data_IF_946607358099
#
_entry.id   IF_946607358099
#
_cell.length_a   1.000
_cell.length_b   1.000
_cell.length_c   1.000
_cell.angle_alpha   90.00
_cell.angle_beta   90.00
_cell.angle_gamma   90.00
#
_symmetry.space_group_name_H-M   'P 1'
#
loop_
_entity.id
_entity.type
_entity.pdbx_description
1 polymer ?
#
# COMPACT_ATOMS: atom_id res chain seq x y z
N UNK A 1 42.82 37.01 10.53
CA UNK A 1 41.38 37.42 9.67
C UNK A 1 40.72 35.63 9.72
N UNK A 2 39.68 35.53 11.04
CA UNK A 2 39.75 34.58 11.08
C UNK A 2 37.09 34.44 10.28
N UNK A 3 37.09 33.75 9.59
CA UNK A 3 36.09 33.86 9.31
C UNK A 3 35.49 33.01 9.62
N UNK A 4 34.12 33.50 10.96
CA UNK A 4 33.12 32.62 11.75
C UNK A 4 32.32 32.22 10.39
N UNK A 5 32.21 31.00 10.44
CA UNK A 5 31.28 30.08 9.62
C UNK A 5 29.98 30.08 10.37
N UNK A 6 28.87 31.18 9.97
CA UNK A 6 27.89 31.40 10.43
C UNK A 6 27.03 30.22 9.78
N UNK A 7 26.81 28.99 10.38
CA UNK A 7 25.33 28.35 9.97
C UNK A 7 24.47 28.39 10.57
N UNK A 8 23.35 29.13 9.89
CA UNK A 8 22.54 29.00 10.50
C UNK A 8 21.36 28.13 11.19
N UNK A 9 20.83 27.86 12.39
CA UNK A 9 20.29 27.00 12.55
C UNK A 9 19.27 25.92 11.98
N UNK A 10 19.07 25.02 11.49
CA UNK A 10 18.11 24.08 10.38
C UNK A 10 16.70 24.78 11.02
N UNK A 11 16.11 25.20 9.90
CA UNK A 11 14.54 25.43 9.84
C UNK A 11 13.74 24.70 10.41
N UNK A 12 13.25 24.76 11.71
CA UNK A 12 11.78 23.74 12.12
C UNK A 12 10.40 23.77 11.19
N UNK A 13 11.12 22.38 10.23
CA UNK A 13 10.09 22.24 9.53
C UNK A 13 8.56 21.74 10.29
N UNK A 14 7.24 22.50 9.83
CA UNK A 14 6.29 22.63 10.55
C UNK A 14 5.40 21.18 9.48
N UNK A 15 4.97 20.22 10.11
CA UNK A 15 4.48 18.83 9.54
C UNK A 15 2.81 19.62 8.76
N UNK A 16 1.91 20.70 9.34
CA UNK A 16 1.29 20.98 9.46
C UNK A 16 1.07 22.17 8.07
N UNK A 17 0.39 22.06 6.98
CA UNK A 17 0.14 23.85 6.30
C UNK A 17 -1.05 24.46 6.28
N UNK A 18 -1.99 23.86 6.95
CA UNK A 18 -3.46 24.41 6.82
C UNK A 18 -4.27 24.44 5.78
N UNK A 19 -3.44 24.17 4.44
CA UNK A 19 -4.11 23.91 3.54
C UNK A 19 -5.18 23.11 3.13
N UNK A 20 -5.34 22.64 3.88
CA UNK A 20 -5.83 20.99 3.57
C UNK A 20 -7.25 21.29 5.18
N UNK A 21 -7.61 22.43 5.31
CA UNK A 21 -8.68 22.64 6.05
C UNK A 21 -10.32 22.82 5.60
N UNK A 22 -9.75 23.51 4.54
CA UNK A 22 -10.70 23.72 3.99
C UNK A 22 -11.71 22.08 2.68
N UNK A 23 -11.04 21.22 3.61
CA UNK A 23 -11.75 19.95 2.16
C UNK A 23 -10.86 19.75 1.02
N UNK A 24 -10.16 20.40 0.60
CA UNK A 24 -9.26 20.10 -0.45
C UNK A 24 -7.63 19.10 -0.22
N UNK A 25 -7.34 18.70 -1.61
CA UNK A 25 -5.60 18.37 -1.06
C UNK A 25 -5.00 18.30 -2.20
N UNK A 26 -3.84 18.06 -2.41
CA UNK A 26 -2.93 18.38 -3.38
C UNK A 26 -2.40 17.11 -4.09
N UNK A 27 -2.50 16.66 -5.33
CA UNK A 27 -1.87 15.48 -6.08
C UNK A 27 -0.95 15.78 -6.06
N UNK A 28 0.27 14.06 -6.62
CA UNK A 28 1.29 14.60 -6.68
C UNK A 28 1.68 15.28 -7.72
N UNK A 29 1.35 15.30 -8.95
CA UNK A 29 1.48 16.01 -10.22
C UNK A 29 -0.32 16.35 -10.59
N UNK A 30 -0.79 17.40 -10.40
CA UNK A 30 -2.32 18.50 -11.06
C UNK A 30 -2.54 19.67 -10.14
N UNK A 31 -4.13 19.88 -10.20
CA UNK A 31 -4.70 20.56 -9.21
C UNK A 31 -4.78 19.84 -8.44
N UNK A 32 -5.59 20.75 -7.18
CA UNK A 32 -6.15 20.47 -6.19
C UNK A 32 -7.27 19.95 -6.14
N UNK A 33 -7.43 19.10 -5.42
CA UNK A 33 -9.00 18.39 -5.54
C UNK A 33 -9.59 17.98 -4.54
N UNK A 34 -10.86 17.87 -4.24
CA UNK A 34 -11.45 17.79 -2.62
C UNK A 34 -10.86 16.39 -1.74
N UNK A 35 -11.00 16.47 -0.82
CA UNK A 35 -10.58 15.00 -0.29
C UNK A 35 -11.41 13.84 -0.56
N UNK A 36 -12.89 14.16 -1.12
CA UNK A 36 -13.71 12.65 -1.94
C UNK A 36 -13.18 12.39 -3.20
N UNK A 37 -12.18 12.99 -3.53
CA UNK A 37 -12.01 12.48 -4.90
C UNK A 37 -11.64 11.55 -5.05
N UNK A 38 -12.15 10.34 -5.76
CA UNK A 38 -11.75 9.00 -5.85
C UNK A 38 -10.40 8.39 -5.99
N UNK A 39 -9.17 9.23 -6.72
CA UNK A 39 -7.91 9.40 -6.54
C UNK A 39 -7.55 9.45 -4.79
N UNK A 40 -8.11 10.01 -3.79
CA UNK A 40 -7.84 10.65 -2.73
C UNK A 40 -8.23 9.00 -1.35
N UNK A 41 -9.43 8.87 -2.05
CA UNK A 41 -9.97 7.65 -1.50
C UNK A 41 -9.00 6.42 -1.47
N UNK A 42 -8.54 6.13 -2.95
CA UNK A 42 -7.76 5.23 -3.46
C UNK A 42 -6.33 4.91 -2.63
N UNK A 43 -5.68 6.60 -2.60
CA UNK A 43 -4.14 6.35 -2.04
C UNK A 43 -4.68 6.34 -0.54
N UNK A 44 -5.78 6.82 0.19
CA UNK A 44 -6.25 6.81 1.45
C UNK A 44 -6.45 5.06 1.92
N UNK A 45 -6.96 4.08 1.22
CA UNK A 45 -7.31 3.28 1.28
C UNK A 45 -6.06 1.90 1.16
N UNK A 46 -4.89 2.50 0.26
CA UNK A 46 -3.72 2.01 0.56
C UNK A 46 -2.22 2.25 1.32
N UNK A 47 -2.84 3.58 2.21
CA UNK A 47 -1.70 3.89 2.83
C UNK A 47 -2.42 2.78 4.29
N UNK A 48 -3.70 2.68 4.52
CA UNK A 48 -4.49 1.91 5.54
C UNK A 48 -4.05 0.82 5.79
N UNK A 49 -4.27 0.16 3.98
CA UNK A 49 -3.33 -1.06 4.24
C UNK A 49 -2.23 -1.05 4.59
N UNK A 50 -1.37 -0.17 4.37
CA UNK A 50 0.33 -0.20 4.35
C UNK A 50 0.48 -0.20 5.92
N UNK A 51 -0.40 0.60 6.59
CA UNK A 51 -0.37 0.84 8.26
C UNK A 51 -0.97 -0.30 8.88
N UNK A 52 -1.75 -1.98 8.63
CA UNK A 52 -2.59 -2.62 8.71
C UNK A 52 -1.29 -3.57 8.87
N UNK A 53 -0.60 -3.96 7.48
CA UNK A 53 0.82 -4.41 7.48
C UNK A 53 1.35 -4.25 8.72
N UNK A 54 2.18 -2.98 8.61
CA UNK A 54 2.82 -2.49 9.96
C UNK A 54 2.21 -3.01 11.03
N UNK A 55 1.01 -3.33 11.71
CA UNK A 55 1.06 -3.73 12.70
C UNK A 55 0.75 -5.32 13.02
N UNK A 56 0.74 -5.80 11.98
CA UNK A 56 1.00 -7.34 11.77
C UNK A 56 2.37 -7.77 12.23
N UNK A 57 3.45 -6.73 11.54
CA UNK A 57 4.99 -6.80 11.78
C UNK A 57 5.23 -6.54 12.91
N UNK A 58 4.68 -5.95 13.80
CA UNK A 58 4.94 -5.31 15.37
C UNK A 58 4.54 -6.40 16.04
N UNK A 59 4.09 -7.52 16.00
CA UNK A 59 3.79 -8.67 16.51
C UNK A 59 4.96 -9.96 16.87
N UNK A 60 6.06 -9.48 15.80
CA UNK A 60 7.06 -10.01 16.00
C UNK A 60 7.18 -11.72 14.71
N UNK A 61 7.34 -11.49 13.69
CA UNK A 61 6.97 -12.32 12.62
C UNK A 61 8.58 -13.16 12.41
N UNK A 62 8.51 -14.18 12.13
CA UNK A 62 9.58 -15.06 11.10
C UNK A 62 10.48 -13.89 10.04
N UNK A 63 11.46 -13.57 10.34
CA UNK A 63 12.32 -12.48 9.27
C UNK A 63 12.05 -12.79 8.23
N UNK A 64 11.42 -14.06 7.37
CA UNK A 64 11.37 -14.18 5.85
C UNK A 64 9.98 -13.56 5.37
N UNK A 65 9.34 -13.52 6.46
CA UNK A 65 7.67 -13.20 6.01
C UNK A 65 7.34 -11.94 7.09
N UNK A 66 8.23 -11.31 7.41
CA UNK A 66 9.10 -9.94 7.83
C UNK A 66 9.64 -9.21 6.48
N UNK A 67 10.21 -9.76 6.13
CA UNK A 67 11.43 -9.48 4.95
C UNK A 67 10.35 -9.19 3.85
N UNK A 68 9.09 -10.11 3.55
CA UNK A 68 7.98 -10.27 2.25
C UNK A 68 7.70 -8.52 2.65
N UNK A 69 6.66 -8.64 3.73
CA UNK A 69 5.86 -7.51 4.00
C UNK A 69 6.54 -6.30 4.04
N UNK A 70 7.66 -6.36 4.63
CA UNK A 70 8.70 -4.72 4.40
C UNK A 70 8.15 -4.27 2.71
N UNK A 71 9.09 -5.61 1.80
CA UNK A 71 8.74 -5.35 0.16
C UNK A 71 7.60 -4.65 -0.26
N UNK A 72 6.24 -5.59 0.22
CA UNK A 72 5.04 -5.05 0.34
C UNK A 72 4.84 -3.86 0.69
N UNK A 73 4.70 -3.42 1.66
CA UNK A 73 4.63 -1.84 2.13
C UNK A 73 5.41 -1.13 1.18
N UNK A 74 7.08 -1.08 0.74
CA UNK A 74 7.92 -0.42 -0.17
C UNK A 74 6.97 -0.13 -1.64
N UNK A 75 5.94 -1.46 -2.00
CA UNK A 75 5.86 -1.58 -3.42
C UNK A 75 4.31 -0.74 -2.86
N UNK A 76 3.16 -0.56 -1.94
CA UNK A 76 2.32 0.32 -1.81
C UNK A 76 2.41 1.58 -1.66
N UNK A 77 3.86 2.02 -1.20
CA UNK A 77 4.29 3.91 -1.79
C UNK A 77 4.63 4.22 -2.95
N UNK A 78 5.14 3.28 -4.08
CA UNK A 78 5.31 3.13 -5.50
C UNK A 78 3.77 3.53 -5.95
N UNK A 79 3.29 2.65 -5.82
CA UNK A 79 1.36 2.53 -6.23
C UNK A 79 0.93 3.74 -5.57
N UNK A 80 0.98 4.14 -4.27
CA UNK A 80 0.48 5.57 -3.62
C UNK A 80 1.18 6.82 -4.69
N UNK A 81 1.82 6.56 -5.40
CA UNK A 81 2.47 8.38 -6.09
C UNK A 81 1.64 7.63 -7.57
N UNK A 82 2.11 6.31 -8.30
CA UNK A 82 0.51 6.67 -9.16
C UNK A 82 -0.93 6.45 -9.23
N UNK A 83 -1.25 6.17 -8.23
CA UNK A 83 -2.48 6.74 -7.91
C UNK A 83 -2.87 8.37 -8.24
N UNK A 84 -1.33 8.79 -7.05
CA UNK A 84 -1.54 10.61 -7.51
C UNK A 84 -1.06 11.09 -8.39
N UNK A 85 -0.08 10.53 -9.42
CA UNK A 85 -0.19 11.00 -10.69
C UNK A 85 -1.08 11.10 -11.55
N UNK A 86 -1.22 12.58 -11.80
CA UNK A 86 -2.40 12.73 -12.91
C UNK A 86 -1.57 13.43 -14.29
N UNK A 87 -0.56 13.31 -14.54
CA UNK A 87 0.05 13.82 -15.65
C UNK A 87 0.86 13.02 -15.99
N UNK A 88 0.98 12.11 -17.10
CA UNK A 88 1.42 11.17 -17.50
C UNK A 88 3.23 11.94 -18.19
N UNK A 89 4.30 11.73 -17.87
CA UNK A 89 5.61 11.88 -18.47
C UNK A 89 6.52 13.37 -17.51
N UNK A 90 5.44 14.16 -16.81
CA UNK A 90 6.56 15.03 -15.63
C UNK A 90 7.26 14.51 -15.14
N UNK A 91 6.82 13.34 -14.58
CA UNK A 91 8.25 12.83 -13.44
C UNK A 91 7.96 11.33 -13.79
N UNK A 92 8.93 10.75 -13.96
CA UNK A 92 8.92 9.19 -14.21
C UNK A 92 8.37 8.33 -12.56
N UNK A 93 7.32 8.05 -12.84
CA UNK A 93 6.29 7.46 -11.98
C UNK A 93 6.67 6.19 -11.88
N UNK A 94 7.03 5.23 -10.61
CA UNK A 94 6.61 3.67 -10.54
C UNK A 94 5.34 3.42 -11.49
N UNK A 95 5.01 2.30 -11.53
CA UNK A 95 4.08 1.48 -12.53
C UNK A 95 4.11 0.01 -12.08
N UNK A 96 3.17 -0.26 -11.80
CA UNK A 96 3.08 -1.88 -11.76
C UNK A 96 2.94 -2.61 -12.95
N UNK A 97 4.21 -3.69 -13.01
CA UNK A 97 4.24 -4.63 -14.03
C UNK A 97 4.08 -5.66 -14.17
N UNK A 98 3.80 -6.38 -15.39
CA UNK A 98 3.52 -7.46 -15.41
C UNK A 98 4.39 -8.77 -13.85
N UNK A 99 5.78 -8.32 -14.34
CA UNK A 99 6.42 -9.27 -13.42
C UNK A 99 6.11 -8.99 -12.01
N UNK A 100 5.50 -8.05 -11.28
CA UNK A 100 5.00 -7.62 -9.97
C UNK A 100 4.31 -8.68 -9.50
N UNK A 101 3.28 -8.81 -10.26
CA UNK A 101 2.06 -9.79 -10.02
C UNK A 101 2.71 -11.62 -9.94
N UNK A 102 3.44 -11.58 -10.72
CA UNK A 102 4.14 -12.85 -11.46
C UNK A 102 4.97 -13.27 -9.87
N UNK A 103 5.91 -12.17 -9.64
CA UNK A 103 6.34 -12.17 -8.34
C UNK A 103 5.52 -12.30 -6.91
N UNK A 104 3.89 -11.89 -6.36
CA UNK A 104 2.86 -12.70 -5.68
C UNK A 104 2.50 -14.11 -6.09
N UNK A 105 2.33 -14.19 -7.53
CA UNK A 105 1.86 -15.54 -7.41
C UNK A 105 2.86 -16.81 -6.89
N UNK A 106 4.37 -16.35 -7.44
CA UNK A 106 5.13 -17.33 -6.82
C UNK A 106 5.42 -17.08 -5.45
N UNK A 107 5.25 -16.04 -4.68
CA UNK A 107 5.30 -15.85 -2.97
C UNK A 107 4.30 -16.94 -2.31
N UNK A 108 3.25 -16.60 -3.09
CA UNK A 108 1.61 -17.57 -2.49
C UNK A 108 1.83 -19.04 -2.94
N UNK A 109 1.97 -19.61 -4.05
CA UNK A 109 3.09 -21.13 -4.12
C UNK A 109 3.92 -21.45 -3.09
N UNK A 110 4.77 -20.86 -3.04
CA UNK A 110 5.83 -21.39 -1.78
C UNK A 110 5.40 -20.98 -0.85
N UNK A 111 4.39 -20.24 -0.08
CA UNK A 111 4.01 -20.08 0.96
C UNK A 111 3.30 -21.21 1.54
N UNK A 112 2.10 -21.41 0.16
CA UNK A 112 1.38 -22.79 0.51
C UNK A 112 1.58 -23.90 0.17
N UNK A 113 2.87 -24.24 -0.12
CA UNK A 113 3.25 -25.54 -0.29
C UNK A 113 3.10 -26.85 0.77
N UNK A 114 3.62 -25.74 1.85
CA UNK A 114 3.41 -26.71 3.22
C UNK A 114 2.04 -26.27 4.30
N UNK A 115 0.89 -25.87 3.25
CA UNK A 115 -0.16 -25.66 4.42
C UNK A 115 -1.10 -26.88 3.85
N UNK A 116 -1.91 -27.37 4.82
CA UNK A 116 -2.79 -28.36 4.45
C UNK A 116 -4.22 -28.14 3.77
N UNK A 117 -4.90 -28.83 2.69
CA UNK A 117 -5.54 -28.27 1.93
C UNK A 117 -7.08 -27.35 2.74
N UNK A 118 -7.44 -26.44 2.21
CA UNK A 118 -8.97 -25.84 2.41
C UNK A 118 -9.95 -27.11 2.40
N UNK A 119 -10.37 -27.39 3.53
CA UNK A 119 -12.01 -27.92 3.61
C UNK A 119 -13.16 -27.39 3.84
N UNK A 120 -12.83 -26.02 4.56
CA UNK A 120 -13.82 -25.38 4.89
C UNK A 120 -13.75 -24.21 4.93
N UNK A 121 -14.54 -22.79 4.99
CA UNK A 121 -14.07 -21.14 5.18
C UNK A 121 -12.97 -21.77 6.46
N UNK A 122 -12.29 -20.80 6.70
CA UNK A 122 -11.70 -20.45 7.56
C UNK A 122 -12.04 -19.02 8.02
N UNK A 123 -12.11 -19.34 9.72
CA UNK A 123 -12.83 -18.65 10.27
C UNK A 123 -11.42 -16.96 10.47
N UNK A 124 -11.40 -15.70 10.58
CA UNK A 124 -10.59 -14.85 10.75
C UNK A 124 -10.02 -14.83 12.25
N UNK A 125 -8.42 -15.27 12.78
CA UNK A 125 -8.38 -15.43 14.24
C UNK A 125 -6.84 -16.07 14.33
N UNK A 126 -7.16 -16.79 15.27
CA UNK A 126 -5.26 -17.24 15.50
C UNK A 126 -4.70 -16.54 16.50
N UNK A 127 -3.30 -16.69 16.25
CA UNK A 127 -2.12 -15.69 16.71
C UNK A 127 -2.94 -13.94 16.69
N UNK A 128 -2.12 -13.57 17.37
CA UNK A 128 -2.13 -11.78 17.25
C UNK A 128 -1.68 -12.03 15.70
N UNK A 129 -0.41 -12.19 15.25
CA UNK A 129 -0.06 -11.79 14.15
C UNK A 129 -0.53 -12.63 12.90
N UNK A 130 -1.51 -13.55 12.95
CA UNK A 130 -2.31 -14.12 12.28
C UNK A 130 -3.68 -13.47 12.14
N UNK A 131 -4.20 -12.50 12.61
CA UNK A 131 -5.60 -12.09 12.92
C UNK A 131 -5.16 -10.92 12.50
N UNK A 132 -4.09 -10.28 12.78
CA UNK A 132 -3.51 -8.96 12.19
C UNK A 132 -3.26 -8.71 10.61
N UNK A 133 -2.70 -10.15 10.09
CA UNK A 133 -2.92 -10.10 8.46
C UNK A 133 -4.40 -10.75 8.12
N UNK A 134 -5.26 -11.31 8.41
CA UNK A 134 -6.48 -11.14 8.28
C UNK A 134 -7.32 -9.89 7.98
N UNK A 135 -6.97 -9.03 8.82
CA UNK A 135 -7.06 -7.84 8.66
C UNK A 135 -6.99 -7.06 7.76
N UNK A 136 -5.42 -7.09 7.48
CA UNK A 136 -5.03 -6.70 6.35
C UNK A 136 -5.76 -6.88 5.45
N UNK A 137 -5.66 -8.00 5.06
CA UNK A 137 -6.80 -8.82 3.80
C UNK A 137 -7.70 -8.41 3.61
N UNK A 138 -8.28 -8.16 4.69
CA UNK A 138 -9.75 -6.91 4.73
C UNK A 138 -9.55 -5.84 3.87
N UNK A 139 -8.52 -5.14 4.85
CA UNK A 139 -7.94 -3.60 3.97
C UNK A 139 -7.84 -3.61 3.49
N UNK A 140 -6.80 -4.66 2.40
CA UNK A 140 -6.42 -4.90 1.05
C UNK A 140 -7.90 -5.21 0.04
N UNK A 141 -8.76 -6.20 0.54
CA UNK A 141 -9.77 -6.13 -0.68
C UNK A 141 -10.91 -4.46 -0.64
N UNK A 142 -10.89 -3.67 0.63
CA UNK A 142 -11.22 -2.26 0.58
C UNK A 142 -10.52 -1.70 -0.72
N UNK A 143 -8.98 -1.68 -0.51
CA UNK A 143 -8.41 -0.67 -1.33
C UNK A 143 -8.44 -1.26 -2.71
N UNK A 144 -9.03 -2.85 -3.18
CA UNK A 144 -8.32 -2.76 -4.10
C UNK A 144 -10.11 -2.71 -4.81
N UNK A 145 -11.31 -2.90 -3.98
CA UNK A 145 -12.79 -1.82 -4.46
C UNK A 145 -12.19 -0.44 -4.96
N UNK A 146 -11.54 0.28 -4.08
CA UNK A 146 -11.75 2.16 -4.46
C UNK A 146 -10.87 1.82 -5.67
N UNK A 147 -9.52 1.27 -6.07
CA UNK A 147 -9.36 0.92 -6.92
C UNK A 147 -9.76 0.79 -8.46
N UNK A 148 -11.14 -0.13 -8.04
CA UNK A 148 -11.96 -0.07 -9.35
C UNK A 148 -12.84 0.95 -9.64
N UNK A 149 -13.04 2.06 -7.99
CA UNK A 149 -13.82 3.12 -8.63
C UNK A 149 -12.99 4.09 -8.86
N UNK A 150 -11.93 3.79 -8.72
CA UNK A 150 -11.40 5.22 -9.62
C UNK A 150 -11.04 4.69 -11.19
N UNK A 151 -10.66 3.48 -11.34
CA UNK A 151 -10.37 2.88 -12.68
C UNK A 151 -12.02 3.23 -13.35
N UNK A 152 -12.82 3.04 -13.18
CA UNK A 152 -14.04 3.89 -13.73
C UNK A 152 -14.48 4.82 -13.80
N UNK A 153 -13.73 5.83 -13.00
CA UNK A 153 -13.91 7.47 -13.32
C UNK A 153 -12.56 8.02 -13.96
N UNK A 154 -11.59 7.16 -14.36
CA UNK A 154 -10.51 7.77 -15.04
C UNK A 154 -10.14 6.39 -15.54
N UNK A 155 -10.08 6.67 -17.27
CA UNK A 155 -9.87 5.75 -18.30
C UNK A 155 -8.28 5.44 -18.30
N UNK A 156 -7.83 6.43 -18.00
CA UNK A 156 -5.74 7.16 -18.11
C UNK A 156 -5.43 5.96 -16.86
N UNK A 157 -6.28 5.37 -15.95
CA UNK A 157 -5.64 4.79 -14.84
C UNK A 157 -5.70 3.29 -15.14
N UNK A 158 -4.47 2.58 -15.09
CA UNK A 158 -4.11 1.27 -15.34
C UNK A 158 -4.68 0.77 -14.62
N UNK A 159 -4.91 -0.90 -15.20
CA UNK A 159 -5.40 -2.02 -14.63
C UNK A 159 -4.69 -2.82 -13.23
N UNK A 160 -3.32 -2.87 -13.98
CA UNK A 160 -2.23 -3.61 -13.71
C UNK A 160 -2.56 -3.67 -11.37
N UNK A 161 -2.58 -2.36 -10.96
CA UNK A 161 -2.80 -2.69 -9.55
C UNK A 161 -3.72 -3.12 -8.57
N UNK A 162 -5.29 -3.01 -9.66
CA UNK A 162 -5.84 -3.80 -9.32
C UNK A 162 -5.66 -5.52 -9.41
N UNK A 163 -5.15 -6.32 -10.28
CA UNK A 163 -4.38 -7.47 -10.24
C UNK A 163 -3.50 -7.62 -8.95
N UNK A 164 -2.62 -6.50 -9.22
CA UNK A 164 -1.50 -6.70 -7.58
C UNK A 164 -2.43 -6.88 -6.47
N UNK A 165 -3.05 -6.36 -6.29
CA UNK A 165 -3.93 -6.11 -5.01
C UNK A 165 -5.00 -7.51 -4.96
N UNK A 166 -5.02 -8.19 -5.76
CA UNK A 166 -5.86 -9.29 -5.63
C UNK A 166 -5.38 -10.21 -5.30
N UNK A 167 -3.97 -10.22 -5.65
CA UNK A 167 -2.91 -11.59 -5.32
C UNK A 167 -2.16 -10.88 -3.91
N UNK A 168 -2.13 -9.73 -3.37
CA UNK A 168 -1.84 -9.43 -2.43
C UNK A 168 -2.62 -9.86 -1.44
N UNK A 169 -4.49 -10.15 -2.02
CA UNK A 169 -5.15 -10.29 -0.95
C UNK A 169 -4.93 -11.74 -1.00
N UNK A 170 -4.33 -12.58 -1.35
CA UNK A 170 -4.52 -14.14 -1.49
C UNK A 170 -3.10 -14.53 -0.74
N UNK A 171 -1.87 -13.54 -1.06
CA UNK A 171 -0.83 -13.65 -0.32
C UNK A 171 -0.79 -13.48 1.45
N UNK A 172 -1.75 -12.54 1.69
CA UNK A 172 -2.25 -12.23 2.67
C UNK A 172 -2.93 -13.39 3.91
N UNK A 173 -3.70 -13.93 3.04
CA UNK A 173 -4.42 -15.13 3.52
C UNK A 173 -3.90 -16.36 3.84
N UNK A 174 -2.88 -16.63 2.86
CA UNK A 174 -2.09 -17.96 2.81
C UNK A 174 -0.55 -17.31 4.12
N UNK A 175 -0.26 -16.31 4.16
CA UNK A 175 0.89 -16.13 5.19
C UNK A 175 0.26 -16.21 6.58
N UNK A 176 -1.22 -15.66 6.90
CA UNK A 176 -1.80 -15.66 7.84
C UNK A 176 -2.13 -17.30 8.60
N UNK A 177 -2.50 -17.93 7.12
CA UNK A 177 -2.61 -19.67 7.88
C UNK A 177 -1.41 -20.23 7.86
N UNK A 178 0.00 -19.49 7.67
CA UNK A 178 1.00 -20.20 8.40
C UNK A 178 1.92 -19.89 9.89
N UNK A 179 1.19 -19.08 10.33
CA UNK A 179 1.42 -17.94 11.40
C UNK A 179 0.25 -19.01 12.33
#
# INVERSE_FOLDING_TARGET
MSEENSSSPPKKVRIYSRRGDLGETSLFSGPRVGKDHPRIEAVGAVDELSCAIGLARSFGLPEETDGILERIQRKLIEIGTEITAMTPGRHAVPTIQPGDVRALEELIDAAGESLPPLTSFVIPGGTPPAAALQLARAVCRRAERALVVLLRSDAAFSRRPIAWFNRLGDLLFVLARRL
#
